data_IF_158798398126
#
_entry.id   IF_158798398126
#
_cell.length_a   1.000
_cell.length_b   1.000
_cell.length_c   1.000
_cell.angle_alpha   90.00
_cell.angle_beta   90.00
_cell.angle_gamma   90.00
#
_symmetry.space_group_name_H-M   'P 1'
#
loop_
_entity.id
_entity.type
_entity.pdbx_description
1 polymer ?
#
# COMPACT_ATOMS: atom_id res chain seq x y z
N UNK A 1 -88.22 -10.83 -47.27
CA UNK A 1 -86.48 -11.33 -46.78
C UNK A 1 -85.77 -12.06 -45.63
N UNK A 2 -85.37 -13.40 -45.75
CA UNK A 2 -84.57 -14.67 -45.38
C UNK A 2 -85.21 -14.94 -43.85
N UNK A 3 -85.72 -16.13 -43.06
CA UNK A 3 -85.23 -17.20 -42.06
C UNK A 3 -84.60 -16.24 -41.22
N UNK A 4 -85.48 -16.81 -39.82
CA UNK A 4 -85.62 -18.16 -39.26
C UNK A 4 -84.10 -18.51 -38.65
N UNK A 5 -83.88 -19.07 -37.64
CA UNK A 5 -84.20 -19.67 -36.55
C UNK A 5 -83.19 -20.63 -35.61
N UNK A 6 -83.87 -20.00 -33.99
CA UNK A 6 -83.23 -21.20 -33.19
C UNK A 6 -82.08 -21.35 -32.59
N UNK A 7 -82.08 -21.56 -31.15
CA UNK A 7 -81.28 -22.43 -30.35
C UNK A 7 -80.19 -21.99 -29.27
N UNK A 8 -80.93 -22.14 -28.05
CA UNK A 8 -79.83 -22.26 -27.19
C UNK A 8 -78.33 -23.40 -27.42
N UNK A 9 -77.40 -23.02 -26.32
CA UNK A 9 -76.37 -24.44 -25.87
C UNK A 9 -75.31 -23.68 -25.36
N UNK A 10 -75.72 -24.83 -24.15
CA UNK A 10 -74.58 -24.76 -23.21
C UNK A 10 -72.99 -24.34 -23.29
N UNK A 11 -72.42 -23.82 -22.41
CA UNK A 11 -70.72 -23.62 -22.59
C UNK A 11 -70.64 -23.60 -21.15
N UNK A 12 -69.98 -25.31 -20.33
CA UNK A 12 -69.34 -24.85 -19.23
C UNK A 12 -68.27 -24.13 -18.85
N UNK A 13 -68.07 -23.78 -17.72
CA UNK A 13 -66.21 -22.82 -17.52
C UNK A 13 -65.97 -23.62 -16.28
N UNK A 14 -64.42 -24.49 -16.67
CA UNK A 14 -63.64 -25.46 -15.77
C UNK A 14 -63.66 -24.96 -14.71
N UNK A 15 -63.82 -25.40 -13.32
CA UNK A 15 -63.06 -25.27 -12.31
C UNK A 15 -61.84 -25.46 -12.22
N UNK A 16 -61.45 -24.27 -11.86
CA UNK A 16 -59.59 -23.82 -11.96
C UNK A 16 -59.64 -23.76 -10.50
N UNK A 17 -59.45 -25.50 -9.86
CA UNK A 17 -58.28 -25.69 -8.89
C UNK A 17 -57.29 -24.33 -8.21
N UNK A 18 -57.25 -23.33 -7.55
CA UNK A 18 -56.33 -22.28 -7.48
C UNK A 18 -55.05 -23.46 -6.58
N UNK A 19 -53.77 -24.49 -6.90
CA UNK A 19 -53.19 -25.08 -5.79
C UNK A 19 -52.61 -23.46 -5.41
N UNK A 20 -52.66 -23.15 -4.28
CA UNK A 20 -51.83 -22.04 -3.46
C UNK A 20 -50.78 -23.05 -2.80
N UNK A 21 -49.79 -23.32 -4.12
CA UNK A 21 -48.12 -23.73 -3.42
C UNK A 21 -47.75 -22.67 -2.54
N UNK A 22 -47.69 -22.47 -1.15
CA UNK A 22 -47.12 -22.11 -0.34
C UNK A 22 -45.70 -22.02 -0.73
N UNK A 23 -45.01 -21.44 -1.64
CA UNK A 23 -43.48 -21.49 -1.51
C UNK A 23 -43.29 -20.11 0.03
N UNK A 24 -43.12 -20.92 0.85
CA UNK A 24 -41.89 -20.27 2.02
C UNK A 24 -40.58 -20.36 1.67
N UNK A 25 -40.25 -19.22 1.12
CA UNK A 25 -38.77 -18.95 1.22
C UNK A 25 -38.17 -19.76 2.75
N UNK A 26 -37.31 -20.46 2.19
CA UNK A 26 -36.59 -20.86 3.26
C UNK A 26 -35.56 -19.49 3.50
N UNK A 27 -35.96 -19.02 4.44
CA UNK A 27 -35.22 -17.94 4.97
C UNK A 27 -33.84 -18.61 4.95
N UNK A 28 -32.41 -18.17 3.70
CA UNK A 28 -31.14 -18.32 3.81
C UNK A 28 -30.67 -17.08 4.79
N UNK A 29 -30.20 -18.31 6.19
CA UNK A 29 -29.89 -17.67 6.87
C UNK A 29 -28.60 -16.99 5.98
N UNK A 30 -28.51 -15.53 6.69
CA UNK A 30 -27.95 -14.58 5.65
C UNK A 30 -26.29 -15.64 6.90
N UNK A 31 -25.70 -16.27 6.52
CA UNK A 31 -24.45 -16.72 6.98
C UNK A 31 -23.31 -15.68 7.19
N UNK A 32 -23.17 -15.68 8.03
CA UNK A 32 -21.72 -14.55 8.37
C UNK A 32 -20.28 -14.98 7.41
N UNK A 33 -19.92 -13.77 7.67
CA UNK A 33 -18.49 -14.06 6.80
C UNK A 33 -17.98 -14.92 7.83
N UNK A 34 -17.34 -16.52 7.52
CA UNK A 34 -16.39 -17.03 8.05
C UNK A 34 -15.26 -16.94 7.71
N UNK A 35 -14.12 -16.42 8.56
CA UNK A 35 -12.95 -16.09 8.53
C UNK A 35 -11.93 -16.83 8.28
N UNK A 36 -10.93 -17.46 7.77
CA UNK A 36 -9.72 -18.48 8.13
C UNK A 36 -8.49 -17.40 7.97
N UNK A 37 -8.04 -17.72 9.02
CA UNK A 37 -6.59 -17.02 9.02
C UNK A 37 -5.61 -17.70 9.56
N UNK A 38 -4.81 -17.54 7.98
CA UNK A 38 -3.62 -18.21 7.45
C UNK A 38 -2.02 -18.70 8.14
N UNK A 39 -1.66 -19.79 8.53
CA UNK A 39 -0.21 -19.47 8.42
C UNK A 39 0.22 -19.70 7.72
N UNK A 40 0.44 -18.60 7.40
CA UNK A 40 1.58 -18.13 6.02
C UNK A 40 2.77 -16.95 6.08
N UNK A 41 3.44 -17.22 4.91
CA UNK A 41 4.59 -15.85 5.11
C UNK A 41 3.93 -14.28 4.90
N UNK A 42 2.54 -14.12 4.36
CA UNK A 42 2.37 -12.94 3.63
C UNK A 42 1.18 -12.83 4.74
N UNK A 43 0.66 -13.69 6.19
CA UNK A 43 -0.37 -12.83 7.06
C UNK A 43 0.79 -12.35 8.30
N UNK A 44 -0.07 -10.74 8.46
CA UNK A 44 1.03 -9.88 9.22
C UNK A 44 1.37 -10.43 10.31
N UNK A 45 2.52 -10.26 10.85
CA UNK A 45 3.41 -10.81 12.10
C UNK A 45 2.70 -10.34 13.53
N UNK A 46 1.26 -9.37 13.68
CA UNK A 46 0.65 -9.55 14.28
C UNK A 46 -0.76 -9.73 13.63
N UNK A 47 -2.01 -10.03 14.45
CA UNK A 47 -3.64 -9.74 13.67
C UNK A 47 -4.37 -9.85 14.98
N UNK A 48 -5.39 -9.23 15.60
CA UNK A 48 -6.51 -9.28 15.44
C UNK A 48 -7.74 -9.35 14.88
N UNK A 49 -8.56 -10.73 15.43
CA UNK A 49 -9.74 -11.21 14.79
C UNK A 49 -10.67 -11.35 15.97
N UNK A 50 -11.71 -10.62 15.95
CA UNK A 50 -12.81 -10.61 16.43
C UNK A 50 -14.17 -11.74 15.61
N UNK A 51 -14.51 -12.48 16.54
CA UNK A 51 -15.96 -13.13 16.60
C UNK A 51 -16.88 -12.79 16.94
N UNK A 52 -17.76 -12.98 15.73
CA UNK A 52 -18.90 -12.01 16.45
C UNK A 52 -20.07 -13.34 16.98
N UNK A 53 -20.35 -14.46 16.98
CA UNK A 53 -20.83 -15.53 17.01
C UNK A 53 -20.64 -16.02 18.86
N UNK A 54 -19.06 -16.49 18.64
CA UNK A 54 -18.26 -16.44 20.09
C UNK A 54 -18.42 -15.25 21.34
N UNK A 55 -18.11 -13.94 20.35
CA UNK A 55 -17.99 -12.52 21.04
C UNK A 55 -16.41 -12.64 22.03
N UNK A 56 -15.67 -13.13 21.29
CA UNK A 56 -14.24 -13.45 21.43
C UNK A 56 -12.69 -12.24 20.53
N UNK A 57 -12.60 -11.63 21.23
CA UNK A 57 -11.24 -11.29 20.30
C UNK A 57 -9.99 -12.26 20.77
N UNK A 58 -9.38 -12.10 19.62
CA UNK A 58 -8.48 -13.59 19.71
C UNK A 58 -7.02 -11.86 18.86
N UNK A 59 -5.93 -12.15 19.47
CA UNK A 59 -4.59 -11.73 19.38
C UNK A 59 -3.79 -13.02 18.45
N UNK A 60 -3.73 -13.19 17.37
CA UNK A 60 -2.79 -13.81 16.77
C UNK A 60 -1.31 -13.17 16.55
N UNK A 61 0.21 -13.97 16.67
CA UNK A 61 1.15 -13.71 16.40
C UNK A 61 1.69 -14.63 15.37
N UNK A 62 2.42 -14.09 14.47
CA UNK A 62 3.65 -15.02 13.95
C UNK A 62 5.03 -15.14 14.37
N UNK A 63 5.05 -16.23 14.87
CA UNK A 63 6.38 -16.42 15.21
C UNK A 63 7.05 -17.90 14.34
N UNK A 64 6.03 -18.16 13.36
CA UNK A 64 6.61 -19.09 12.40
C UNK A 64 6.49 -20.36 13.40
N UNK A 65 5.48 -21.39 13.32
CA UNK A 65 3.84 -20.93 13.14
C UNK A 65 2.96 -19.94 13.87
N UNK A 66 2.06 -19.28 12.86
CA UNK A 66 0.80 -18.78 13.70
C UNK A 66 0.62 -18.80 15.07
N UNK A 67 0.43 -18.36 15.99
CA UNK A 67 -0.03 -18.72 17.23
C UNK A 67 -0.75 -17.79 18.01
N UNK A 68 -2.33 -18.26 18.95
CA UNK A 68 -2.76 -17.73 19.77
C UNK A 68 -2.29 -17.01 20.47
N UNK A 69 -1.78 -15.75 20.66
CA UNK A 69 -1.30 -15.28 21.81
C UNK A 69 -2.46 -14.76 23.24
N UNK A 70 -2.99 -14.50 22.46
CA UNK A 70 -4.05 -14.38 24.07
C UNK A 70 -5.86 -14.17 22.94
N UNK A 71 -6.74 -14.30 24.20
CA UNK A 71 -8.43 -14.15 23.63
C UNK A 71 -9.20 -13.78 24.99
N UNK A 72 -9.99 -12.47 24.78
CA UNK A 72 -10.50 -12.18 25.69
C UNK A 72 -11.94 -11.92 25.25
N UNK A 73 -13.42 -12.06 26.19
CA UNK A 73 -14.46 -12.04 26.29
C UNK A 73 -14.60 -10.33 25.30
N UNK A 74 -15.22 -10.46 24.71
CA UNK A 74 -15.83 -9.14 23.90
C UNK A 74 -16.91 -9.13 23.57
N UNK A 75 -17.55 -7.85 23.16
CA UNK A 75 -19.16 -7.51 23.23
C UNK A 75 -19.41 -6.98 21.62
N UNK A 76 -20.01 -7.32 20.90
CA UNK A 76 -20.28 -6.70 19.62
C UNK A 76 -22.10 -6.05 19.31
N UNK A 77 -22.24 -5.60 18.13
CA UNK A 77 -23.83 -5.31 17.73
C UNK A 77 -24.50 -6.53 18.26
N UNK A 78 -25.76 -5.21 19.06
CA UNK A 78 -26.82 -5.68 19.17
C UNK A 78 -27.60 -6.49 18.28
N UNK A 79 -27.51 -6.23 16.86
CA UNK A 79 -27.82 -7.03 15.50
C UNK A 79 -26.53 -8.06 14.99
N UNK A 80 -27.53 -8.99 14.53
CA UNK A 80 -26.21 -10.40 13.58
C UNK A 80 -26.15 -9.99 12.32
N UNK A 81 -24.79 -10.90 11.88
CA UNK A 81 -24.78 -10.55 10.53
C UNK A 81 -24.16 -9.00 10.13
N UNK A 82 -23.57 -8.84 8.90
CA UNK A 82 -22.61 -7.60 8.22
C UNK A 82 -23.50 -6.84 8.46
N UNK A 83 -22.70 -5.34 8.58
CA UNK A 83 -23.23 -4.01 8.64
C UNK A 83 -23.74 -3.65 7.54
N UNK A 84 -24.89 -3.05 7.58
CA UNK A 84 -25.46 -2.30 5.94
C UNK A 84 -25.40 -0.77 6.11
N UNK A 85 -26.26 -0.59 6.98
CA UNK A 85 -26.41 0.95 6.94
C UNK A 85 -26.18 1.59 8.63
N UNK A 86 -26.11 2.81 8.28
CA UNK A 86 -26.04 3.49 9.75
C UNK A 86 -27.09 3.42 10.63
N UNK A 87 -27.00 3.07 12.19
CA UNK A 87 -27.92 2.79 13.25
C UNK A 87 -28.31 1.70 12.71
N UNK A 88 -27.79 0.73 12.39
CA UNK A 88 -28.43 -0.90 11.61
C UNK A 88 -28.05 -1.49 13.36
N UNK A 89 -27.31 -1.50 14.13
CA UNK A 89 -27.07 -2.01 15.49
C UNK A 89 -26.06 -3.16 15.41
N UNK A 90 -25.14 -3.29 14.19
CA UNK A 90 -24.49 -4.26 13.50
C UNK A 90 -22.93 -3.93 13.70
N UNK A 91 -22.09 -4.89 14.18
CA UNK A 91 -20.92 -4.70 13.96
C UNK A 91 -20.53 -5.18 12.57
N UNK A 92 -19.79 -4.42 11.38
CA UNK A 92 -19.43 -5.22 9.97
C UNK A 92 -18.63 -6.13 9.98
N UNK A 93 -18.65 -6.87 9.03
CA UNK A 93 -17.97 -8.02 8.29
C UNK A 93 -16.74 -7.77 7.40
N UNK A 94 -15.29 -7.83 7.84
CA UNK A 94 -14.40 -7.63 6.78
C UNK A 94 -12.78 -6.98 7.41
N UNK A 95 -11.82 -6.90 7.08
CA UNK A 95 -10.80 -6.80 7.11
C UNK A 95 -10.90 -4.61 7.19
N UNK A 96 -10.58 -4.63 8.46
CA UNK A 96 -10.22 -2.98 9.29
C UNK A 96 -8.75 -3.37 9.63
N UNK A 97 -8.29 -1.43 9.67
CA UNK A 97 -7.63 -1.36 10.22
C UNK A 97 -7.54 0.02 11.24
N UNK A 98 -6.37 -0.40 12.25
CA UNK A 98 -6.77 0.80 13.39
C UNK A 98 -6.24 1.89 12.99
N UNK A 99 -6.39 3.30 13.15
CA UNK A 99 -6.34 4.50 12.88
C UNK A 99 -5.63 5.41 14.26
N UNK A 100 -6.68 5.38 15.19
CA UNK A 100 -6.36 6.29 16.14
C UNK A 100 -6.82 5.84 17.30
N UNK A 101 -5.42 5.97 18.27
CA UNK A 101 -6.22 5.73 19.93
C UNK A 101 -6.96 7.49 20.40
N UNK A 102 -8.14 7.14 20.98
CA UNK A 102 -8.39 8.03 21.71
C UNK A 102 -8.61 8.17 23.71
N UNK A 103 -8.42 8.76 24.16
CA UNK A 103 -7.89 8.95 25.22
C UNK A 103 -8.57 9.96 25.90
N UNK A 104 -9.22 10.93 25.45
CA UNK A 104 -9.83 12.20 26.30
C UNK A 104 -11.21 12.37 25.39
N UNK A 105 -12.23 12.96 26.08
CA UNK A 105 -13.14 13.64 25.22
C UNK A 105 -14.52 12.36 25.07
N UNK A 106 -14.02 11.11 25.73
CA UNK A 106 -15.11 9.51 25.59
C UNK A 106 -15.73 9.56 27.00
N UNK A 107 -17.05 9.73 26.71
CA UNK A 107 -18.20 9.29 27.76
C UNK A 107 -17.49 7.67 28.31
N UNK A 108 -17.30 7.91 29.80
CA UNK A 108 -16.89 7.18 30.31
C UNK A 108 -17.77 5.65 30.70
N UNK A 109 -18.65 6.04 30.69
CA UNK A 109 -20.02 5.12 30.63
C UNK A 109 -20.18 3.71 29.36
N UNK A 110 -20.15 4.77 28.49
CA UNK A 110 -20.42 3.69 27.12
C UNK A 110 -18.67 3.72 26.95
N UNK A 111 -17.59 4.17 26.26
CA UNK A 111 -16.61 4.05 26.26
C UNK A 111 -15.45 3.99 26.92
N UNK A 112 -15.07 3.65 28.27
CA UNK A 112 -14.51 3.30 29.56
C UNK A 112 -13.65 4.45 29.37
N UNK A 113 -13.49 5.24 28.82
CA UNK A 113 -12.00 6.09 28.76
C UNK A 113 -11.11 5.72 27.79
N UNK A 114 -11.07 5.03 26.92
CA UNK A 114 -10.16 4.85 25.65
C UNK A 114 -10.87 3.80 24.43
N UNK A 115 -10.51 4.17 23.47
CA UNK A 115 -11.34 3.56 22.23
C UNK A 115 -10.24 3.96 21.27
N UNK A 116 -10.24 2.63 20.51
CA UNK A 116 -9.24 2.76 19.39
C UNK A 116 -10.04 2.53 18.37
N UNK A 117 -10.04 3.62 16.65
CA UNK A 117 -10.75 3.99 15.87
C UNK A 117 -10.43 2.69 14.11
N UNK A 118 -11.71 2.56 14.28
CA UNK A 118 -11.52 1.39 13.04
C UNK A 118 -11.80 1.97 11.64
N UNK A 119 -10.92 1.74 10.22
CA UNK A 119 -11.52 2.66 9.17
C UNK A 119 -12.44 2.29 8.41
N UNK A 120 -13.65 1.90 9.20
CA UNK A 120 -14.77 1.17 8.53
C UNK A 120 -15.77 2.92 8.43
N UNK A 121 -16.61 2.87 6.77
CA UNK A 121 -16.39 2.26 5.73
C UNK A 121 -14.96 1.95 5.81
N UNK A 122 -14.54 1.02 5.30
CA UNK A 122 -13.40 0.82 4.00
C UNK A 122 -13.94 1.00 2.25
N UNK A 123 -12.80 1.09 1.83
CA UNK A 123 -13.20 0.85 0.21
C UNK A 123 -14.07 -0.23 -0.10
N UNK A 124 -13.97 -1.25 0.28
CA UNK A 124 -14.97 -2.02 -0.23
C UNK A 124 -16.65 -2.15 0.57
N UNK A 125 -16.39 -1.57 1.60
CA UNK A 125 -17.68 -0.70 2.46
C UNK A 125 -17.97 -0.09 1.36
N UNK A 126 -17.41 0.62 0.79
CA UNK A 126 -17.82 2.04 0.12
C UNK A 126 -18.59 1.84 -1.42
N UNK A 127 -17.44 0.35 -1.67
CA UNK A 127 -18.12 -0.14 -2.83
C UNK A 127 -19.63 -0.55 -2.95
N UNK A 128 -19.59 -1.13 -1.76
CA UNK A 128 -21.00 -2.00 -1.37
C UNK A 128 -22.23 -1.10 -1.23
N UNK A 129 -21.84 0.27 -0.91
CA UNK A 129 -22.74 1.27 -0.36
C UNK A 129 -23.48 1.64 0.84
N UNK A 130 -22.30 0.95 1.53
CA UNK A 130 -22.48 1.02 3.51
C UNK A 130 -22.29 1.91 3.78
N UNK A 131 -22.90 2.19 4.35
CA UNK A 131 -23.27 3.41 5.33
C UNK A 131 -23.02 3.57 6.80
N UNK A 132 -22.60 4.46 7.69
CA UNK A 132 -22.48 4.87 8.94
C UNK A 132 -21.15 5.06 8.67
N UNK A 133 -20.50 4.85 10.17
CA UNK A 133 -18.94 5.54 10.95
C UNK A 133 -19.10 5.00 12.48
N UNK A 134 -17.49 5.57 12.77
CA UNK A 134 -17.92 5.43 14.21
C UNK A 134 -17.78 3.75 15.09
N UNK A 135 -17.10 2.77 14.51
CA UNK A 135 -16.44 1.57 14.46
C UNK A 135 -15.40 1.32 15.65
N UNK A 136 -15.44 1.26 16.95
CA UNK A 136 -14.35 1.27 17.45
C UNK A 136 -13.92 -0.01 18.42
N UNK A 137 -12.78 -0.09 18.92
CA UNK A 137 -11.98 -1.36 19.65
C UNK A 137 -12.34 -0.80 21.15
N UNK A 138 -13.11 -0.43 22.04
CA UNK A 138 -12.96 0.42 23.04
C UNK A 138 -13.50 -0.27 24.53
N UNK A 139 -13.43 0.01 26.09
CA UNK A 139 -14.28 -0.52 26.99
C UNK A 139 -15.23 -0.11 27.59
N UNK A 140 -15.85 -0.49 28.54
CA UNK A 140 -17.13 -0.17 29.19
C UNK A 140 -16.76 0.30 30.84
N UNK A 141 -17.24 1.26 31.33
CA UNK A 141 -17.50 1.52 32.89
C UNK A 141 -17.70 0.52 33.65
N UNK A 142 -18.88 -0.85 32.88
CA UNK A 142 -19.42 -1.86 33.67
C UNK A 142 -19.51 -2.79 33.29
N UNK A 143 -19.88 -4.17 33.57
CA UNK A 143 -18.94 -5.50 32.89
C UNK A 143 -20.05 -5.59 31.87
N UNK A 144 -19.13 -6.24 30.69
CA UNK A 144 -20.18 -6.36 29.23
C UNK A 144 -20.77 -7.70 29.42
N UNK A 145 -21.96 -7.53 28.63
CA UNK A 145 -22.79 -8.42 27.71
C UNK A 145 -23.00 -9.00 26.44
N UNK A 146 -23.16 -10.22 26.05
CA UNK A 146 -22.93 -10.33 24.82
C UNK A 146 -24.13 -9.16 24.45
N UNK A 147 -23.19 -8.82 22.97
CA UNK A 147 -24.32 -8.16 22.21
C UNK A 147 -24.85 -7.15 22.64
N UNK A 148 -24.27 -6.09 23.15
CA UNK A 148 -24.66 -4.26 23.66
C UNK A 148 -24.74 -3.77 23.13
N UNK A 149 -23.68 -3.43 22.23
CA UNK A 149 -23.10 -2.27 21.74
C UNK A 149 -24.06 -1.66 20.70
N UNK A 150 -24.09 -0.86 19.87
CA UNK A 150 -24.33 -0.33 18.71
C UNK A 150 -23.89 -0.50 17.63
N UNK A 151 -22.63 -1.82 17.69
CA UNK A 151 -21.97 -1.86 16.58
C UNK A 151 -20.18 -1.98 16.56
N UNK A 152 -20.08 -1.12 17.83
CA UNK A 152 -18.67 -1.22 18.18
C UNK A 152 -18.06 -2.37 18.97
N UNK A 153 -16.86 -3.05 19.35
CA UNK A 153 -16.47 -3.87 19.93
C UNK A 153 -15.88 -3.73 21.27
N UNK A 154 -16.80 -4.16 22.39
CA UNK A 154 -15.80 -3.57 23.84
C UNK A 154 -15.87 -4.95 23.77
N UNK A 155 -14.46 -4.83 24.74
CA UNK A 155 -13.64 -5.16 25.88
C UNK A 155 -13.40 -4.84 27.84
N UNK A 156 -14.14 -5.89 28.46
CA UNK A 156 -13.73 -5.83 30.08
C UNK A 156 -12.32 -4.44 29.87
N UNK A 157 -12.62 -3.68 30.57
CA UNK A 157 -11.95 -2.66 31.02
C UNK A 157 -10.52 -3.24 31.87
N UNK A 158 -10.46 -4.45 32.38
CA UNK A 158 -8.95 -4.94 32.56
C UNK A 158 -8.15 -5.64 31.22
N UNK A 159 -9.15 -5.90 30.41
CA UNK A 159 -8.66 -6.63 29.12
C UNK A 159 -8.43 -6.13 28.26
N UNK A 160 -8.75 -4.48 28.26
CA UNK A 160 -8.50 -3.64 27.39
C UNK A 160 -6.76 -2.68 27.56
N UNK A 161 -7.38 -2.77 29.36
CA UNK A 161 -5.35 -2.41 29.76
C UNK A 161 -4.48 -2.84 29.40
N UNK A 162 -4.81 -4.42 28.81
CA UNK A 162 -3.88 -5.20 29.21
C UNK A 162 -2.89 -5.48 27.77
N UNK A 163 -4.16 -5.40 26.44
CA UNK A 163 -4.32 -5.74 25.61
C UNK A 163 -3.99 -4.30 24.64
N UNK A 164 -4.37 -3.30 24.97
CA UNK A 164 -4.70 -1.89 24.59
C UNK A 164 -3.28 -1.24 23.24
N UNK A 165 -2.05 -2.00 24.12
CA UNK A 165 -0.73 -1.53 23.48
C UNK A 165 -0.80 -2.02 22.42
N UNK A 166 -1.57 -3.45 21.80
CA UNK A 166 -1.46 -3.99 20.88
C UNK A 166 -2.48 -3.15 19.33
N UNK A 167 -3.10 -1.94 20.03
CA UNK A 167 -3.81 -1.89 19.00
C UNK A 167 -3.13 -0.61 18.34
N UNK A 168 -1.68 -0.72 18.04
CA UNK A 168 -1.10 0.35 17.35
C UNK A 168 -1.83 0.91 15.86
N UNK A 169 -1.67 2.23 15.56
CA UNK A 169 -2.22 2.44 14.26
C UNK A 169 -1.24 1.63 13.08
N UNK A 170 -2.34 0.95 11.91
CA UNK A 170 -2.25 -0.06 11.33
C UNK A 170 -2.17 -1.15 11.53
N UNK A 171 -2.57 -1.73 12.43
CA UNK A 171 -2.72 -3.22 12.99
C UNK A 171 -4.07 -3.23 12.52
N UNK A 172 -4.61 -4.66 11.69
CA UNK A 172 -5.29 -5.36 11.06
C UNK A 172 -6.00 -5.78 11.92
N UNK A 173 -7.21 -5.97 11.93
CA UNK A 173 -8.28 -6.51 12.40
C UNK A 173 -9.32 -7.09 11.58
N UNK A 174 -9.48 -8.24 11.28
CA UNK A 174 -10.62 -9.42 10.77
C UNK A 174 -11.95 -9.40 11.54
N UNK A 175 -12.86 -8.83 11.25
CA UNK A 175 -14.10 -9.20 12.07
C UNK A 175 -15.18 -9.96 10.86
N UNK A 176 -15.44 -10.96 11.75
CA UNK A 176 -16.14 -12.14 11.14
C UNK A 176 -17.37 -12.79 12.05
N UNK A 177 -18.22 -13.21 11.38
CA UNK A 177 -19.50 -14.21 12.03
C UNK A 177 -18.84 -15.19 13.24
N UNK A 178 -18.17 -15.93 12.14
CA UNK A 178 -16.63 -16.88 13.19
C UNK A 178 -15.57 -16.45 12.96
N UNK A 179 -14.37 -17.30 13.23
CA UNK A 179 -12.76 -16.98 13.39
C UNK A 179 -12.80 -18.31 13.38
N UNK A 180 -11.98 -19.25 12.51
CA UNK A 180 -11.57 -20.54 11.80
C UNK A 180 -9.94 -20.20 12.50
N UNK A 181 -9.17 -20.98 12.98
CA UNK A 181 -7.50 -20.79 12.71
C UNK A 181 -7.02 -22.04 12.15
N UNK A 182 -7.64 -22.46 11.24
CA UNK A 182 -7.46 -24.08 10.34
C UNK A 182 -5.84 -23.94 9.86
N UNK A 183 -5.57 -25.01 10.55
CA UNK A 183 -3.90 -24.86 10.45
C UNK A 183 -2.95 -25.19 9.19
N UNK A 184 -3.85 -24.67 8.40
CA UNK A 184 -3.60 -24.81 6.71
C UNK A 184 -4.79 -23.93 5.80
N UNK A 185 -4.76 -23.22 5.10
CA UNK A 185 -5.70 -22.31 4.10
C UNK A 185 -5.25 -23.38 2.93
N UNK A 186 -6.76 -23.66 2.23
CA UNK A 186 -6.77 -24.29 1.41
C UNK A 186 -5.43 -23.52 0.40
N UNK A 187 -5.01 -24.50 -0.66
CA UNK A 187 -4.05 -24.57 -1.33
C UNK A 187 -4.18 -23.62 -2.29
N UNK A 188 -5.54 -22.87 -2.91
CA UNK A 188 -6.64 -21.88 -3.49
C UNK A 188 -5.38 -20.69 -2.95
N UNK A 189 -5.68 -20.51 -2.06
CA UNK A 189 -5.73 -19.08 -0.86
C UNK A 189 -4.32 -19.22 -0.85
N UNK A 190 -3.54 -19.86 -0.82
CA UNK A 190 -2.04 -19.43 -0.72
C UNK A 190 -1.85 -18.69 -2.23
N UNK A 191 -2.08 -19.37 -3.07
CA UNK A 191 -1.58 -19.41 -4.41
C UNK A 191 -2.20 -18.14 -5.19
N UNK A 192 -3.36 -17.77 -4.48
CA UNK A 192 -4.07 -16.34 -4.65
C UNK A 192 -3.44 -15.55 -3.98
N UNK A 193 -2.99 -15.43 -2.64
CA UNK A 193 -2.10 -14.90 -1.86
C UNK A 193 -0.61 -13.98 -2.57
N UNK A 194 0.00 -15.63 -3.37
CA UNK A 194 1.25 -15.47 -3.63
C UNK A 194 1.00 -14.23 -5.09
N UNK A 195 0.02 -14.85 -5.85
CA UNK A 195 -0.27 -13.88 -7.13
C UNK A 195 -0.80 -12.51 -7.03
N UNK A 196 -0.85 -12.40 -5.73
CA UNK A 196 -1.47 -10.85 -5.24
C UNK A 196 -0.43 -10.22 -4.90
N UNK A 197 0.28 -11.06 -4.04
CA UNK A 197 1.77 -10.22 -3.48
C UNK A 197 2.78 -9.88 -5.30
N UNK A 198 2.72 -10.67 -5.92
CA UNK A 198 3.37 -10.22 -7.72
C UNK A 198 2.27 -9.35 -8.15
N UNK A 199 1.08 -9.02 -8.41
CA UNK A 199 0.86 -8.03 -8.69
C UNK A 199 1.20 -7.12 -7.98
N UNK A 200 1.45 -6.56 -7.07
CA UNK A 200 1.85 -5.62 -6.00
C UNK A 200 3.31 -5.51 -6.47
N UNK A 201 3.84 -6.16 -6.85
CA UNK A 201 5.21 -5.82 -7.52
C UNK A 201 5.43 -5.45 -8.44
N UNK A 202 4.65 -6.20 -9.63
CA UNK A 202 3.99 -5.29 -10.99
C UNK A 202 3.29 -3.89 -11.01
N UNK A 203 2.58 -4.02 -10.03
CA UNK A 203 2.00 -2.64 -10.13
C UNK A 203 3.05 -1.65 -9.41
N UNK A 204 3.62 -2.02 -8.64
CA UNK A 204 4.74 -0.97 -8.22
C UNK A 204 6.02 -0.32 -9.15
N UNK A 205 6.15 -1.85 -9.90
CA UNK A 205 7.00 -1.07 -11.15
C UNK A 205 6.53 -0.74 -12.32
N UNK A 206 5.19 -0.52 -12.74
CA UNK A 206 4.63 -0.24 -13.73
C UNK A 206 4.59 1.18 -12.94
N UNK A 207 4.23 1.78 -11.99
CA UNK A 207 3.98 2.79 -11.73
C UNK A 207 5.43 3.63 -11.74
N UNK A 208 6.75 3.31 -10.97
CA UNK A 208 7.89 3.39 -11.18
C UNK A 208 8.33 3.91 -12.38
N UNK A 209 8.33 2.98 -13.90
CA UNK A 209 8.51 3.31 -14.90
C UNK A 209 7.63 3.94 -15.97
N UNK A 210 6.75 4.71 -14.90
CA UNK A 210 5.93 5.73 -15.57
C UNK A 210 4.95 5.06 -16.54
N UNK A 211 4.46 3.77 -16.81
CA UNK A 211 3.63 2.68 -17.32
C UNK A 211 2.82 3.22 -17.28
N UNK A 212 1.23 2.80 -18.91
CA UNK A 212 0.51 3.01 -18.85
C UNK A 212 -0.34 1.89 -18.56
N UNK A 213 0.42 0.66 -18.38
CA UNK A 213 0.14 -0.83 -17.72
C UNK A 213 -0.18 -0.76 -16.60
N UNK A 214 0.36 0.61 -15.77
CA UNK A 214 -0.09 0.64 -14.44
C UNK A 214 -2.11 0.37 -14.43
N UNK A 215 -2.71 1.14 -14.96
CA UNK A 215 -4.17 1.52 -15.21
C UNK A 215 -4.70 0.20 -15.19
N UNK A 216 -3.77 -0.89 -15.72
CA UNK A 216 -4.54 -2.19 -16.14
C UNK A 216 -4.49 -2.77 -15.07
N UNK A 217 -4.21 -2.52 -13.92
CA UNK A 217 -4.53 -3.41 -12.58
C UNK A 217 -5.74 -2.78 -11.72
N UNK A 218 -6.46 -1.73 -12.27
CA UNK A 218 -7.49 -0.92 -11.93
C UNK A 218 -8.95 -1.78 -12.27
N UNK A 219 -9.97 -1.60 -11.62
CA UNK A 219 -11.63 -1.76 -12.38
C UNK A 219 -12.06 -0.50 -12.00
N UNK A 220 -12.14 0.22 -13.20
CA UNK A 220 -12.49 1.65 -12.98
C UNK A 220 -13.67 1.99 -12.65
N UNK A 221 -14.93 1.35 -12.90
CA UNK A 221 -15.85 1.51 -12.39
C UNK A 221 -16.23 1.07 -10.77
N UNK A 222 -15.63 0.19 -10.41
CA UNK A 222 -15.46 -0.01 -8.89
C UNK A 222 -14.37 1.15 -8.25
N UNK A 223 -13.19 1.26 -8.88
CA UNK A 223 -12.69 2.55 -8.43
C UNK A 223 -13.96 3.19 -7.91
N UNK A 224 -14.25 3.94 -9.24
CA UNK A 224 -14.92 5.24 -9.41
C UNK A 224 -15.97 5.24 -7.82
N UNK A 225 -16.69 4.23 -7.95
CA UNK A 225 -17.60 4.17 -6.19
C UNK A 225 -16.86 3.74 -4.82
N UNK A 226 -15.85 3.03 -4.97
CA UNK A 226 -14.86 2.87 -3.93
C UNK A 226 -14.16 4.44 -3.38
N UNK A 227 -13.83 4.95 -4.37
CA UNK A 227 -13.21 6.71 -3.93
C UNK A 227 -13.71 7.76 -4.07
N UNK A 228 -13.52 9.24 -3.54
CA UNK A 228 -14.22 9.88 -3.47
C UNK A 228 -13.50 11.09 -4.90
N UNK A 229 -12.58 10.52 -5.72
CA UNK A 229 -12.18 10.50 -6.96
C UNK A 229 -12.98 9.29 -7.92
N UNK A 230 -13.20 9.75 -8.84
CA UNK A 230 -13.23 8.85 -10.35
C UNK A 230 -12.17 8.41 -10.92
N UNK A 231 -12.11 7.33 -11.50
CA UNK A 231 -11.05 6.67 -11.86
C UNK A 231 -10.64 7.62 -13.50
N UNK A 232 -11.04 7.81 -14.20
CA UNK A 232 -10.83 9.33 -15.23
C UNK A 232 -10.12 9.80 -14.42
N UNK A 233 -10.38 10.64 -13.49
CA UNK A 233 -9.68 11.83 -12.62
C UNK A 233 -8.29 11.42 -12.72
N UNK A 234 -8.15 10.29 -11.53
CA UNK A 234 -7.14 9.82 -11.00
C UNK A 234 -6.31 9.62 -11.95
N UNK A 235 -6.29 8.71 -13.38
CA UNK A 235 -5.75 8.25 -14.55
C UNK A 235 -4.85 9.58 -15.33
N UNK A 236 -6.14 10.05 -15.85
CA UNK A 236 -5.83 11.95 -15.64
C UNK A 236 -4.60 12.17 -14.98
N UNK A 237 -4.53 12.43 -13.81
CA UNK A 237 -3.45 13.20 -13.05
C UNK A 237 -2.17 12.44 -13.30
N UNK A 238 -2.57 11.50 -13.51
CA UNK A 238 -1.27 10.23 -12.98
C UNK A 238 0.05 10.35 -14.25
N UNK A 239 -1.31 10.08 -15.91
CA UNK A 239 -1.00 10.56 -16.45
C UNK A 239 -0.12 11.75 -16.93
N UNK A 240 -0.52 12.99 -16.18
CA UNK A 240 0.08 13.87 -16.27
C UNK A 240 1.10 13.72 -15.82
N UNK A 241 1.45 13.50 -14.83
CA UNK A 241 2.71 13.47 -13.45
C UNK A 241 3.57 12.78 -14.91
N UNK A 242 3.40 11.66 -15.22
CA UNK A 242 4.26 10.61 -15.88
C UNK A 242 4.69 11.67 -16.97
N UNK A 243 4.61 12.50 -17.79
CA UNK A 243 5.12 13.52 -18.80
C UNK A 243 6.20 14.35 -18.52
N UNK A 244 5.04 14.72 -17.17
CA UNK A 244 5.80 16.09 -16.56
C UNK A 244 7.19 15.75 -15.61
N UNK A 245 7.08 14.60 -15.17
CA UNK A 245 8.33 14.07 -13.71
C UNK A 245 9.18 13.16 -15.10
N UNK A 246 10.68 13.95 -14.71
CA UNK A 246 11.56 13.24 -15.69
C UNK A 246 12.70 11.87 -15.16
N UNK A 247 12.14 11.82 -14.04
CA UNK A 247 12.28 10.38 -13.15
C UNK A 247 10.82 10.17 -12.26
N UNK A 248 10.57 9.04 -11.69
CA UNK A 248 9.62 8.63 -10.70
C UNK A 248 10.20 7.34 -10.33
N UNK A 249 10.73 6.71 -8.88
CA UNK A 249 10.88 5.73 -7.90
C UNK A 249 10.32 5.05 -7.54
N UNK A 250 9.76 3.86 -7.48
CA UNK A 250 8.81 3.30 -6.40
C UNK A 250 9.03 2.09 -5.94
N UNK A 251 9.92 2.18 -4.45
CA UNK A 251 10.49 1.28 -3.65
C UNK A 251 8.94 0.71 -2.80
N UNK A 252 8.79 -0.97 -2.70
CA UNK A 252 7.92 -1.09 -1.88
C UNK A 252 8.90 -2.55 -1.02
N UNK A 253 9.08 -2.96 0.52
CA UNK A 253 8.50 -3.75 1.12
C UNK A 253 7.40 -4.25 1.69
N UNK A 254 7.75 -5.17 2.78
CA UNK A 254 6.37 -6.01 3.76
C UNK A 254 5.18 -6.35 3.16
N UNK A 255 4.86 -6.78 1.98
CA UNK A 255 3.75 -6.97 1.52
C UNK A 255 3.23 -7.78 2.55
N UNK A 256 2.00 -7.69 3.04
CA UNK A 256 1.15 -8.48 3.87
C UNK A 256 -0.19 -8.61 2.76
N UNK A 257 -0.65 -10.21 2.86
CA UNK A 257 -2.15 -10.10 1.81
C UNK A 257 -2.76 -11.10 3.14
N UNK A 258 -4.43 -10.17 3.36
CA UNK A 258 -5.05 -11.25 3.68
C UNK A 258 -6.94 -11.13 2.86
N UNK A 259 -7.46 -12.04 3.50
CA UNK A 259 -8.94 -12.72 2.67
C UNK A 259 -9.51 -11.91 3.48
N UNK A 260 -10.80 -11.23 2.94
CA UNK A 260 -12.06 -10.76 3.63
C UNK A 260 -13.20 -11.30 2.53
N UNK A 261 -14.22 -10.57 3.16
CA UNK A 261 -15.64 -11.39 2.57
C UNK A 261 -15.49 -10.87 0.96
N UNK A 262 -15.48 -11.61 -0.23
CA UNK A 262 -15.43 -11.42 -1.36
C UNK A 262 -14.72 -10.46 -2.11
N UNK A 263 -13.59 -10.46 -1.31
CA UNK A 263 -11.79 -9.52 -1.70
C UNK A 263 -11.13 -10.26 -0.80
N UNK A 264 -9.63 -9.50 -1.40
CA UNK A 264 -8.33 -9.34 -0.62
C UNK A 264 -7.61 -8.34 -0.45
N UNK A 265 -7.17 -7.83 0.45
CA UNK A 265 -6.39 -6.83 0.80
C UNK A 265 -5.12 -6.60 1.01
N UNK A 266 -4.12 -6.14 0.28
CA UNK A 266 -2.76 -6.11 0.28
C UNK A 266 -2.21 -5.31 0.94
N UNK A 267 -1.58 -4.86 1.51
CA UNK A 267 -0.46 -3.59 2.00
C UNK A 267 0.76 -3.78 2.41
N UNK A 268 1.65 -2.72 2.84
CA UNK A 268 3.23 -2.51 2.32
C UNK A 268 3.32 -1.23 2.98
N UNK A 269 4.95 -1.64 3.15
CA UNK A 269 5.35 0.01 2.71
C UNK A 269 5.99 0.43 1.57
N UNK A 270 5.52 1.46 1.35
CA UNK A 270 5.73 2.86 -0.04
C UNK A 270 6.58 3.52 0.38
N UNK A 271 7.68 3.73 -0.52
CA UNK A 271 8.89 4.93 -1.03
C UNK A 271 8.46 5.21 -2.23
N UNK A 272 8.08 6.56 -1.88
CA UNK A 272 8.06 7.14 -3.15
C UNK A 272 8.74 8.26 -3.88
N UNK A 273 9.72 8.10 -5.08
CA UNK A 273 10.79 9.61 -5.08
C UNK A 273 10.47 10.12 -6.40
N UNK A 274 10.11 11.40 -6.11
CA UNK A 274 10.73 12.59 -7.57
C UNK A 274 11.40 13.77 -7.38
N UNK A 275 11.70 14.19 -8.25
CA UNK A 275 12.05 15.58 -8.36
C UNK A 275 11.98 16.56 -7.32
N UNK A 276 10.43 16.74 -6.75
CA UNK A 276 9.73 18.20 -6.25
C UNK A 276 9.07 16.94 -5.10
N UNK A 277 9.30 15.62 -5.14
CA UNK A 277 8.65 15.04 -4.07
C UNK A 277 9.18 13.60 -3.18
N UNK A 278 9.35 13.97 -1.94
CA UNK A 278 9.30 11.70 -1.49
C UNK A 278 8.26 12.42 -0.43
N UNK A 279 7.76 10.90 -0.49
CA UNK A 279 6.33 10.44 0.30
C UNK A 279 7.09 9.14 0.59
N UNK A 280 6.98 8.39 2.04
CA UNK A 280 6.89 7.08 2.67
C UNK A 280 5.53 6.68 3.08
N UNK A 281 5.28 6.03 3.53
CA UNK A 281 3.94 5.54 4.38
C UNK A 281 3.13 3.85 4.30
N UNK A 282 2.34 3.99 4.38
CA UNK A 282 1.85 2.33 3.93
C UNK A 282 1.00 2.51 3.33
N UNK A 283 0.68 1.89 1.59
CA UNK A 283 -0.17 1.69 0.92
C UNK A 283 -0.97 0.73 1.20
N UNK A 284 -2.32 0.69 1.20
CA UNK A 284 -3.28 -0.69 1.10
C UNK A 284 -4.24 -0.77 -0.30
N UNK A 285 -4.02 -1.70 -1.11
CA UNK A 285 -4.73 -2.10 -2.28
C UNK A 285 -6.10 -3.14 -2.04
N UNK A 286 -7.18 -3.11 -2.35
CA UNK A 286 -8.54 -3.90 -2.25
C UNK A 286 -8.34 -4.35 -3.69
N UNK A 287 -8.63 -5.87 -3.67
CA UNK A 287 -9.02 -6.30 -5.09
C UNK A 287 -10.01 -7.36 -5.09
N UNK A 288 -10.57 -7.28 -6.28
CA UNK A 288 -11.56 -8.46 -6.57
C UNK A 288 -11.60 -8.83 -7.85
N UNK A 289 -12.06 -9.96 -8.15
CA UNK A 289 -11.89 -10.62 -9.23
C UNK A 289 -12.82 -10.18 -10.35
N UNK A 290 -12.47 -9.36 -11.43
CA UNK A 290 -13.38 -9.10 -12.34
C UNK A 290 -14.12 -10.39 -13.39
N UNK A 291 -14.92 -9.96 -14.11
CA UNK A 291 -15.60 -11.04 -14.75
C UNK A 291 -14.76 -12.22 -15.49
N UNK A 292 -13.84 -12.29 -15.57
CA UNK A 292 -12.87 -13.19 -16.13
C UNK A 292 -12.31 -13.88 -15.36
N UNK A 293 -12.49 -13.89 -14.12
CA UNK A 293 -11.54 -14.32 -12.48
C UNK A 293 -10.41 -13.74 -12.20
N UNK A 294 -9.66 -12.08 -13.33
CA UNK A 294 -8.70 -11.71 -12.48
C UNK A 294 -8.86 -10.42 -11.67
N UNK A 295 -7.92 -10.95 -10.83
CA UNK A 295 -7.97 -9.80 -9.36
C UNK A 295 -7.34 -8.30 -10.20
N UNK A 296 -8.64 -7.12 -9.86
CA UNK A 296 -8.05 -5.57 -9.86
C UNK A 296 -8.59 -4.72 -8.77
N UNK A 297 -7.32 -3.95 -8.55
CA UNK A 297 -7.79 -3.18 -7.65
C UNK A 297 -9.30 -2.49 -7.89
N UNK A 298 -10.14 -2.26 -6.58
CA UNK A 298 -11.24 -1.85 -6.72
C UNK A 298 -11.76 -0.50 -5.66
N UNK A 299 -9.76 -0.35 -4.77
CA UNK A 299 -10.07 0.66 -4.01
C UNK A 299 -8.64 1.11 -3.59
N UNK A 300 -8.16 1.65 -2.68
CA UNK A 300 -7.03 1.96 -2.14
C UNK A 300 -6.70 2.89 -0.59
N UNK A 301 -6.01 3.07 -0.07
CA UNK A 301 -6.08 4.09 0.79
C UNK A 301 -4.75 3.98 0.96
N UNK A 302 -4.07 5.35 1.52
CA UNK A 302 -2.41 6.15 1.98
C UNK A 302 -2.19 6.41 3.25
N UNK A 303 -1.27 6.01 3.50
CA UNK A 303 -1.35 6.41 5.48
C UNK A 303 -0.03 6.76 5.77
N UNK A 304 0.76 8.25 5.08
CA UNK A 304 1.50 8.78 5.19
C UNK A 304 2.36 7.72 6.88
N UNK A 305 3.19 7.48 6.98
CA UNK A 305 3.77 6.76 8.07
C UNK A 305 5.82 6.58 7.75
N UNK A 306 6.49 7.43 9.12
CA UNK A 306 7.37 6.82 8.87
C UNK A 306 7.68 5.04 9.16
N UNK A 307 8.34 4.80 7.82
CA UNK A 307 8.44 3.59 8.15
C UNK A 307 9.59 2.78 7.76
N UNK A 308 10.97 3.75 7.87
CA UNK A 308 12.52 3.65 7.47
C UNK A 308 12.67 3.29 6.25
N UNK A 309 11.82 3.96 5.09
CA UNK A 309 12.34 3.10 3.85
C UNK A 309 13.09 3.85 2.95
N UNK A 310 13.20 5.36 3.69
CA UNK A 310 15.00 6.39 3.06
C UNK A 310 16.00 5.54 3.40
N UNK A 311 16.20 4.74 4.79
CA UNK A 311 17.17 4.15 5.10
C UNK A 311 17.49 2.57 4.22
N UNK A 312 16.60 1.91 4.01
CA UNK A 312 16.34 0.68 3.12
C UNK A 312 16.45 1.14 1.57
N UNK A 313 16.59 1.86 1.27
CA UNK A 313 16.04 2.60 -0.32
C UNK A 313 18.04 2.71 0.07
N UNK A 314 18.61 3.88 0.79
CA UNK A 314 20.13 4.00 1.02
C UNK A 314 20.97 2.90 1.23
N UNK A 315 20.39 1.95 1.83
CA UNK A 315 21.37 0.48 1.47
C UNK A 315 21.15 0.23 0.60
N UNK A 316 20.47 -0.08 -0.66
CA UNK A 316 20.22 -0.94 -1.78
C UNK A 316 21.12 0.61 -2.61
N UNK A 317 20.89 1.33 -3.06
CA UNK A 317 21.72 2.06 -3.79
C UNK A 317 23.12 2.90 -3.44
N UNK A 318 23.45 2.92 -1.94
CA UNK A 318 24.74 3.12 -1.90
C UNK A 318 25.93 1.95 -2.23
N UNK A 319 25.67 0.79 -2.74
CA UNK A 319 26.86 -0.15 -2.99
C UNK A 319 26.90 0.10 -4.50
N UNK A 320 25.85 0.73 -5.01
CA UNK A 320 25.78 0.87 -6.49
C UNK A 320 26.48 1.91 -6.90
N UNK A 321 26.29 3.27 -6.29
CA UNK A 321 26.76 4.65 -6.49
C UNK A 321 27.80 4.20 -6.14
N UNK A 322 28.32 4.13 -5.13
CA UNK A 322 29.86 3.71 -4.85
C UNK A 322 30.90 3.08 -6.13
N UNK A 323 30.27 1.76 -6.50
CA UNK A 323 30.94 1.12 -7.53
C UNK A 323 30.64 2.32 -9.60
N UNK A 324 29.72 3.33 -9.47
CA UNK A 324 29.89 4.20 -9.94
C UNK A 324 30.44 5.42 -9.62
N UNK A 325 30.98 5.60 -9.06
CA UNK A 325 31.70 7.02 -9.07
C UNK A 325 32.70 6.00 -8.69
N UNK A 326 33.31 4.92 -8.61
CA UNK A 326 34.52 4.42 -9.11
C UNK A 326 35.24 4.42 -10.52
N UNK A 327 33.71 3.86 -11.13
CA UNK A 327 33.92 3.48 -12.16
C UNK A 327 34.35 5.68 -13.17
N UNK A 328 33.69 6.62 -12.72
CA UNK A 328 33.93 7.66 -13.34
C UNK A 328 34.85 8.08 -12.51
N UNK A 329 35.51 7.78 -11.53
CA UNK A 329 37.04 8.38 -10.97
C UNK A 329 37.66 7.62 -11.72
N UNK A 330 37.88 6.22 -12.43
CA UNK A 330 39.03 5.00 -13.23
C UNK A 330 38.98 6.15 -14.52
N UNK A 331 37.88 6.64 -15.78
CA UNK A 331 38.17 7.14 -16.57
C UNK A 331 38.52 8.82 -16.63
N UNK A 332 38.36 9.19 -15.20
CA UNK A 332 38.93 10.81 -15.12
C UNK A 332 40.69 10.10 -14.72
N UNK A 333 40.98 9.30 -14.19
CA UNK A 333 42.37 9.20 -13.42
C UNK A 333 43.18 8.91 -15.16
N UNK A 334 42.37 7.86 -15.99
CA UNK A 334 42.96 7.34 -17.25
C UNK A 334 43.03 8.49 -18.27
N UNK A 335 42.35 9.69 -18.31
CA UNK A 335 42.14 10.99 -18.80
C UNK A 335 41.46 10.09 -20.09
N UNK A 336 40.24 9.62 -19.76
CA UNK A 336 39.50 8.50 -20.59
C UNK A 336 38.31 8.87 -20.87
N UNK A 337 38.04 10.46 -21.88
CA UNK A 337 37.05 11.22 -22.31
C UNK A 337 35.84 10.32 -22.69
N UNK A 338 35.85 9.17 -23.33
CA UNK A 338 34.56 8.56 -24.09
C UNK A 338 34.44 7.94 -22.66
N UNK A 339 34.48 7.29 -21.84
CA UNK A 339 34.04 7.21 -20.62
C UNK A 339 33.92 7.97 -19.67
N UNK A 340 34.55 9.06 -19.41
CA UNK A 340 34.09 10.06 -18.25
C UNK A 340 32.74 10.55 -18.48
N UNK A 341 32.44 11.25 -20.50
CA UNK A 341 31.18 11.64 -20.04
C UNK A 341 30.38 10.53 -20.49
N UNK A 342 30.34 9.29 -20.89
CA UNK A 342 29.31 8.44 -20.63
C UNK A 342 28.73 8.07 -18.73
N UNK A 343 29.31 8.35 -18.07
CA UNK A 343 28.63 8.81 -16.51
C UNK A 343 27.93 9.98 -16.62
N UNK A 344 27.86 11.35 -17.48
CA UNK A 344 27.22 11.91 -16.84
C UNK A 344 25.73 12.34 -17.71
N UNK A 345 24.58 12.71 -17.69
CA UNK A 345 23.68 13.18 -18.23
C UNK A 345 23.67 14.55 -19.21
N UNK A 346 22.48 14.07 -20.38
CA UNK A 346 23.08 15.08 -21.65
C UNK A 346 22.93 16.22 -20.95
N UNK A 347 22.05 16.70 -20.24
CA UNK A 347 22.01 18.19 -19.77
C UNK A 347 22.37 18.49 -18.42
N UNK A 348 24.02 17.80 -17.78
CA UNK A 348 24.31 17.83 -16.69
C UNK A 348 25.21 18.94 -16.17
N UNK A 349 25.40 19.40 -15.27
CA UNK A 349 25.95 20.82 -15.01
C UNK A 349 27.50 20.46 -14.25
N UNK A 350 28.17 21.43 -14.99
CA UNK A 350 29.86 21.22 -14.43
C UNK A 350 30.21 22.92 -14.23
N UNK A 351 29.98 23.30 -13.30
CA UNK A 351 29.94 24.99 -13.48
C UNK A 351 30.95 25.40 -13.63
N UNK A 352 31.37 26.15 -14.30
CA UNK A 352 30.06 27.31 -15.21
C UNK A 352 29.57 26.14 -16.87
N UNK A 353 30.42 24.89 -16.42
CA UNK A 353 29.55 24.49 -18.38
C UNK A 353 28.06 23.80 -17.60
N UNK A 354 27.38 24.26 -19.05
CA UNK A 354 26.38 23.40 -18.86
C UNK A 354 26.20 21.78 -20.44
N UNK A 355 25.60 20.90 -20.30
CA UNK A 355 25.49 20.30 -20.84
C UNK A 355 26.76 18.84 -21.02
N UNK A 356 26.75 17.74 -21.20
CA UNK A 356 27.79 16.64 -21.57
C UNK A 356 28.92 17.29 -22.42
N UNK A 357 28.01 17.70 -23.41
CA UNK A 357 28.53 17.98 -24.46
C UNK A 357 29.90 18.94 -24.44
N UNK A 358 29.75 20.46 -23.99
CA UNK A 358 30.27 21.47 -23.00
C UNK A 358 31.74 20.75 -22.23
N UNK A 359 31.35 20.04 -21.23
CA UNK A 359 32.07 19.10 -20.18
C UNK A 359 32.99 18.50 -21.00
N UNK A 360 32.39 17.94 -22.01
CA UNK A 360 33.64 16.76 -22.83
C UNK A 360 34.33 17.89 -23.42
N UNK A 361 34.39 18.61 -24.26
CA UNK A 361 35.19 19.69 -24.99
C UNK A 361 36.13 20.19 -24.36
N UNK A 362 35.70 20.66 -23.25
CA UNK A 362 36.70 21.34 -22.00
C UNK A 362 37.45 20.10 -21.60
N UNK A 363 36.93 18.91 -21.46
CA UNK A 363 38.25 17.86 -20.55
C UNK A 363 38.96 17.41 -22.01
N UNK A 364 38.71 17.24 -22.75
CA UNK A 364 39.53 17.32 -24.58
C UNK A 364 40.62 18.08 -24.26
N UNK A 365 40.32 19.16 -23.80
CA UNK A 365 41.58 20.51 -24.32
C UNK A 365 42.33 20.56 -23.02
N UNK A 366 41.75 20.38 -22.10
CA UNK A 366 42.67 20.06 -20.79
C UNK A 366 43.37 18.98 -20.85
N UNK A 367 43.23 17.74 -20.83
CA UNK A 367 43.87 16.39 -20.66
C UNK A 367 45.00 16.21 -21.94
N UNK A 368 44.09 16.59 -23.07
CA UNK A 368 45.45 17.36 -24.27
C UNK A 368 46.89 17.60 -23.56
N UNK A 369 46.88 19.04 -22.88
CA UNK A 369 47.99 19.90 -22.28
C UNK A 369 48.58 19.19 -21.17
N UNK A 370 47.37 18.63 -19.86
CA UNK A 370 48.34 17.73 -18.63
C UNK A 370 46.86 17.01 -17.97
N UNK A 371 47.69 15.41 -18.29
CA UNK A 371 46.88 14.48 -18.40
C UNK A 371 46.71 14.23 -16.48
N UNK A 372 45.77 13.81 -15.97
CA UNK A 372 45.32 13.11 -14.82
C UNK A 372 46.71 12.07 -14.64
N UNK A 373 47.70 12.63 -13.23
CA UNK A 373 48.72 11.08 -13.17
C UNK A 373 47.62 10.39 -11.62
N UNK A 374 47.22 11.02 -11.09
CA UNK A 374 46.59 10.72 -9.74
C UNK A 374 45.11 11.40 -9.01
N UNK A 375 44.12 10.17 -9.26
CA UNK A 375 42.87 10.93 -8.65
C UNK A 375 42.64 10.10 -7.73
N UNK A 376 42.55 10.45 -6.59
CA UNK A 376 42.39 9.80 -5.13
C UNK A 376 40.86 10.24 -4.33
N UNK A 377 39.58 9.51 -4.21
CA UNK A 377 38.82 10.03 -3.26
C UNK A 377 38.56 9.55 -2.10
N UNK A 378 38.10 10.11 -1.19
CA UNK A 378 38.25 9.77 0.17
C UNK A 378 36.75 9.82 0.67
N UNK A 379 36.56 9.25 2.02
CA UNK A 379 35.20 9.92 2.58
C UNK A 379 34.11 9.88 2.22
N UNK A 380 33.51 8.86 1.27
CA UNK A 380 32.57 8.67 0.14
C UNK A 380 31.12 8.72 1.41
N UNK A 381 30.54 9.85 1.01
CA UNK A 381 29.08 10.06 1.81
C UNK A 381 27.61 9.92 0.93
N UNK A 382 26.67 9.62 1.01
CA UNK A 382 25.79 9.11 0.73
C UNK A 382 24.24 9.12 1.08
N UNK A 383 23.77 10.46 -0.01
CA UNK A 383 22.42 10.63 0.78
C UNK A 383 21.21 11.36 -0.09
N UNK A 384 19.98 10.93 0.49
CA UNK A 384 19.04 11.09 -0.74
C UNK A 384 18.86 12.25 -0.71
N UNK A 385 18.82 13.01 -1.72
CA UNK A 385 17.82 14.41 -1.64
C UNK A 385 16.69 15.19 -3.05
N UNK A 386 16.25 15.72 -2.49
CA UNK A 386 15.15 16.21 -3.62
C UNK A 386 15.22 15.80 -5.13
N UNK A 387 16.75 15.88 -5.77
CA UNK A 387 17.01 16.03 -6.78
C UNK A 387 17.50 14.64 -7.65
N UNK A 388 17.23 13.65 -6.43
CA UNK A 388 18.33 11.98 -6.60
C UNK A 388 19.11 11.60 -5.70
N UNK A 389 20.92 11.42 -5.77
CA UNK A 389 21.33 11.09 -4.64
C UNK A 389 22.74 11.63 -4.83
N UNK A 390 22.79 12.35 -3.40
CA UNK A 390 24.03 13.21 -3.52
C UNK A 390 24.98 12.23 -2.71
N UNK A 391 26.45 12.34 -3.54
CA UNK A 391 27.82 11.87 -3.21
C UNK A 391 28.87 13.15 -2.65
N UNK A 392 29.20 12.84 -1.67
CA UNK A 392 29.68 13.79 -1.04
C UNK A 392 31.40 13.22 -1.16
N UNK A 393 32.66 13.88 -1.12
CA UNK A 393 33.76 13.03 -1.23
C UNK A 393 34.90 13.83 -1.06
N UNK A 394 36.15 13.31 -0.55
CA UNK A 394 37.21 14.22 -0.64
C UNK A 394 37.93 14.04 -1.82
N UNK A 395 38.17 14.94 -2.59
CA UNK A 395 39.65 14.78 -3.97
C UNK A 395 40.74 15.13 -3.57
N UNK A 396 41.90 14.24 -3.63
CA UNK A 396 43.16 14.90 -4.11
C UNK A 396 43.73 14.39 -5.19
N UNK A 397 44.43 15.52 -6.08
CA UNK A 397 44.39 15.76 -7.72
C UNK A 397 45.78 15.92 -7.89
N UNK A 398 46.42 14.99 -9.06
CA UNK A 398 47.72 15.47 -9.69
C UNK A 398 47.41 15.21 -10.72
N UNK A 399 48.24 16.27 -11.81
CA UNK A 399 48.45 15.63 -13.04
C UNK A 399 49.88 15.97 -13.73
N UNK A 400 50.20 15.33 -15.06
CA UNK A 400 51.39 15.00 -15.32
C UNK A 400 52.62 16.18 -15.52
N UNK A 401 52.00 17.66 -15.20
CA UNK A 401 52.95 18.58 -14.69
C UNK A 401 53.41 19.07 -13.88
N UNK A 402 52.58 18.46 -12.65
CA UNK A 402 52.97 18.43 -11.04
C UNK A 402 51.87 19.79 -10.31
N UNK A 403 50.95 20.07 -11.53
CA UNK A 403 49.80 20.55 -10.53
C UNK A 403 49.26 19.83 -9.78
N UNK A 404 48.68 19.94 -8.62
CA UNK A 404 48.23 19.56 -7.29
C UNK A 404 46.47 20.08 -6.85
N UNK A 405 45.56 19.68 -6.78
CA UNK A 405 44.54 19.99 -5.65
C UNK A 405 43.89 19.49 -4.60
N UNK A 406 43.78 20.11 -3.85
CA UNK A 406 42.97 19.05 -2.77
C UNK A 406 41.45 20.07 -2.59
N UNK A 407 39.90 19.16 -2.17
CA UNK A 407 38.90 19.77 -2.37
C UNK A 407 37.82 18.48 -2.01
N UNK A 408 36.59 19.91 -1.91
CA UNK A 408 35.09 18.50 -1.83
C UNK A 408 34.74 18.31 -3.00
N UNK A 409 34.50 17.15 -3.21
CA UNK A 409 33.63 17.10 -4.43
C UNK A 409 32.53 16.44 -4.36
N UNK A 410 31.20 17.14 -4.63
CA UNK A 410 29.87 16.87 -4.70
C UNK A 410 29.43 16.43 -5.83
N UNK A 411 28.63 15.38 -6.33
CA UNK A 411 27.76 14.66 -6.94
C UNK A 411 26.50 14.74 -6.67
N UNK A 412 25.72 15.15 -7.42
CA UNK A 412 24.15 14.72 -7.61
C UNK A 412 24.27 13.61 -8.98
N UNK A 413 23.72 12.59 -8.14
CA UNK A 413 23.48 11.63 -9.09
C UNK A 413 21.33 11.01 -8.87
N UNK A 414 21.90 10.90 -10.51
CA UNK A 414 19.96 10.63 -10.85
C UNK A 414 20.17 9.18 -11.26
N UNK A 415 19.27 8.00 -11.18
CA UNK A 415 19.16 6.45 -11.65
C UNK A 415 18.16 6.51 -12.93
N UNK A 416 18.37 6.36 -13.97
CA UNK A 416 17.84 5.87 -15.14
C UNK A 416 17.72 4.67 -15.71
N UNK A 417 16.66 4.25 -15.48
CA UNK A 417 16.45 2.73 -15.16
C UNK A 417 17.54 1.83 -14.39
N UNK A 418 18.77 0.92 -14.59
CA UNK A 418 19.32 0.33 -13.79
C UNK A 418 20.44 1.25 -14.01
N UNK A 419 20.83 2.78 -14.41
CA UNK A 419 21.82 3.13 -14.58
C UNK A 419 21.85 4.31 -14.07
N UNK A 420 23.56 4.45 -13.54
CA UNK A 420 23.50 5.81 -12.85
C UNK A 420 24.21 6.96 -13.34
N UNK A 421 23.51 8.12 -13.76
CA UNK A 421 24.60 9.20 -14.18
C UNK A 421 24.16 10.76 -13.17
N UNK A 422 25.39 11.71 -13.73
CA UNK A 422 25.78 12.21 -12.69
C UNK A 422 25.45 13.97 -13.67
N UNK A 423 24.54 14.13 -12.90
CA UNK A 423 23.68 15.19 -13.23
C UNK A 423 24.06 16.83 -12.71
N UNK A 424 24.81 16.86 -11.54
CA UNK A 424 25.53 18.18 -11.24
C UNK A 424 26.80 17.32 -10.95
N UNK A 425 28.02 18.12 -10.73
CA UNK A 425 29.16 18.28 -10.04
C UNK A 425 29.59 19.54 -9.44
N UNK A 426 29.75 19.64 -8.34
CA UNK A 426 30.39 20.61 -7.76
C UNK A 426 32.07 20.11 -7.43
N UNK A 427 32.69 21.23 -7.10
CA UNK A 427 34.15 21.60 -6.35
C UNK A 427 34.32 22.52 -5.77
N UNK A 428 34.62 22.19 -4.30
CA UNK A 428 34.53 23.43 -3.46
C UNK A 428 36.30 23.27 -2.83
N UNK A 429 36.82 24.33 -3.10
CA UNK A 429 38.66 23.52 -2.47
C UNK A 429 38.63 23.06 -1.03
N UNK A 430 39.62 23.08 0.03
CA UNK A 430 39.84 22.67 1.01
C UNK A 430 39.76 23.90 1.89
N UNK A 431 38.73 24.44 2.93
CA UNK A 431 39.51 25.35 3.70
C UNK A 431 40.93 25.18 4.16
N UNK A 432 41.93 26.29 4.32
CA UNK A 432 43.05 26.72 4.24
C UNK A 432 43.49 26.34 5.84
#
# INVERSE_FOLDING_TARGET
MHRSTIRALHRLLPAAALLLSLFCPLSAAADGWHARIPDDAGTPRRLVAVDKEDQKLHIYERHSPLKLAASYVCTTGQATGDKQTAGDLKTPEGIYFVVNKLSAGLDMEMYGGIAYTLNYPNPVDKLRRKTGSGIWIHSKGHDIVPRETKGCIALNRADIDKSGKLFVPGTPVAVAGDVSTDASPPKEDKATARKLEDKVKGWAKAWGSRSPAMFDYYDADAYTAAQDESFTAFRSQKERLFKQLPWIQTSISDVQVMQGPGYWVTWFNQYYRAPNMTTEGIRRLYWQPDKKGEYRIVGMEWVPADVGMEANYLETVSPQVTAFVEKWRKAWERGDVKNYIACYAGDAEQAPRKGAASIRQQKQELWRKAKPAKVQLKGLRIEAVAGGVRADMTQDYRDVTGYSDRGVKTLLLRQDGQSWEIVKEEWSPAAR
#
